data_IF_465701187106
#
_entry.id   IF_465701187106
#
_cell.length_a   1.000
_cell.length_b   1.000
_cell.length_c   1.000
_cell.angle_alpha   90.00
_cell.angle_beta   90.00
_cell.angle_gamma   90.00
#
_symmetry.space_group_name_H-M   'P 1'
#
loop_
_entity.id
_entity.type
_entity.pdbx_description
1 polymer ?
#
# COMPACT_ATOMS: atom_id res chain seq x y z
N UNK A 1 10.63 15.75 8.09
CA UNK A 1 9.17 15.80 7.68
C UNK A 1 8.83 14.97 6.39
N UNK A 2 8.26 13.60 6.69
CA UNK A 2 7.42 13.06 5.29
C UNK A 2 6.57 13.94 4.73
N UNK A 3 6.37 13.71 3.60
CA UNK A 3 5.24 14.56 2.94
C UNK A 3 4.10 14.51 3.65
N UNK A 4 3.72 13.54 3.99
CA UNK A 4 1.95 13.35 4.28
C UNK A 4 1.65 13.51 5.87
N UNK A 5 2.78 13.82 6.31
CA UNK A 5 3.39 13.91 8.13
C UNK A 5 2.11 14.95 8.78
N UNK A 6 1.87 16.03 8.21
CA UNK A 6 0.90 17.03 8.44
C UNK A 6 -0.86 16.93 8.23
N UNK A 7 -1.05 15.95 7.24
CA UNK A 7 -2.21 15.24 7.25
C UNK A 7 -3.24 14.59 7.92
N UNK A 8 -3.00 14.79 8.98
CA UNK A 8 -3.29 14.10 10.24
C UNK A 8 -5.34 14.28 10.52
N UNK A 9 -6.05 14.97 9.76
CA UNK A 9 -7.16 15.06 9.13
C UNK A 9 -7.55 14.28 8.11
N UNK A 10 -6.91 13.60 7.38
CA UNK A 10 -6.92 13.18 5.75
C UNK A 10 -7.71 11.88 6.52
N UNK A 11 -8.80 11.75 5.88
CA UNK A 11 -10.08 10.33 5.90
C UNK A 11 -10.25 9.63 4.33
N UNK A 12 -9.79 10.37 3.42
CA UNK A 12 -9.83 9.89 2.63
C UNK A 12 -8.58 9.95 1.39
N UNK A 13 -7.93 8.78 0.87
CA UNK A 13 -7.12 9.01 0.37
C UNK A 13 -6.89 8.25 -1.19
N UNK A 14 -6.98 8.81 -2.34
CA UNK A 14 -6.93 8.08 -3.70
C UNK A 14 -5.51 8.43 -4.28
N UNK A 15 -5.47 7.02 -4.26
CA UNK A 15 -3.53 6.48 -5.16
C UNK A 15 -3.75 5.81 -6.24
N UNK A 16 -5.09 5.05 -6.30
CA UNK A 16 -5.14 3.92 -7.36
C UNK A 16 -5.49 4.57 -8.77
N UNK A 17 -5.00 4.35 -9.48
CA UNK A 17 -4.83 4.56 -11.20
C UNK A 17 -3.69 5.34 -11.43
N UNK A 18 -2.35 4.76 -10.75
CA UNK A 18 -1.23 5.30 -10.59
C UNK A 18 -0.17 4.67 -11.19
N UNK A 19 1.46 4.73 -11.33
CA UNK A 19 2.46 4.26 -11.55
C UNK A 19 2.94 3.66 -10.35
N UNK A 20 2.84 3.55 -9.00
CA UNK A 20 3.33 3.35 -7.95
C UNK A 20 3.57 1.94 -7.41
N UNK A 21 5.53 1.77 -7.55
CA UNK A 21 5.84 0.83 -7.00
C UNK A 21 5.69 0.14 -5.82
N UNK A 22 6.33 0.74 -4.82
CA UNK A 22 6.08 0.96 -2.98
C UNK A 22 5.50 2.00 -2.46
N UNK A 23 5.44 2.32 -1.43
CA UNK A 23 5.26 3.75 -0.66
C UNK A 23 6.67 3.39 0.29
N UNK A 24 7.14 4.71 0.32
CA UNK A 24 8.11 4.87 1.17
C UNK A 24 7.97 4.61 2.80
N UNK A 25 8.83 4.21 3.30
CA UNK A 25 8.98 3.70 4.70
C UNK A 25 8.35 4.75 5.63
N UNK A 26 6.97 4.88 6.12
CA UNK A 26 6.31 5.60 7.32
C UNK A 26 5.73 6.77 6.72
N UNK A 27 5.32 6.74 5.33
CA UNK A 27 4.36 7.76 4.47
C UNK A 27 3.20 7.88 5.01
N UNK A 28 2.43 6.40 5.48
CA UNK A 28 1.59 6.64 5.79
C UNK A 28 1.38 6.90 8.10
N UNK A 29 2.39 7.05 8.39
CA UNK A 29 2.05 6.91 10.07
C UNK A 29 1.38 7.82 10.62
N UNK A 30 1.52 9.28 9.91
CA UNK A 30 0.65 10.27 10.64
C UNK A 30 -0.79 10.62 9.71
N UNK A 31 -1.35 9.36 8.98
CA UNK A 31 -2.63 9.48 8.65
C UNK A 31 -3.66 8.48 9.74
N UNK A 32 -3.70 9.21 10.96
CA UNK A 32 -4.58 8.54 11.74
C UNK A 32 -5.96 8.96 11.68
N UNK A 33 -6.44 10.00 10.91
CA UNK A 33 -8.20 10.10 10.38
C UNK A 33 -8.49 9.02 9.63
N UNK A 34 -7.26 8.34 8.63
CA UNK A 34 -7.46 7.71 7.92
C UNK A 34 -8.84 6.74 7.34
N UNK A 35 -9.36 6.78 7.00
CA UNK A 35 -11.06 5.69 6.93
C UNK A 35 -11.41 4.78 5.31
N UNK A 36 -10.50 5.53 4.41
CA UNK A 36 -10.71 5.30 2.99
C UNK A 36 -9.37 5.38 2.45
N UNK A 37 -8.80 4.29 1.78
CA UNK A 37 -7.42 4.54 0.65
C UNK A 37 -7.86 3.15 -0.11
N UNK A 38 -7.60 4.13 -1.28
CA UNK A 38 -7.82 3.35 -2.69
C UNK A 38 -6.08 3.37 -3.22
N UNK A 39 -6.10 2.00 -3.04
CA UNK A 39 -4.57 1.54 -3.66
C UNK A 39 -4.17 0.35 -4.76
N UNK A 40 -5.42 0.09 -5.57
CA UNK A 40 -5.95 -0.71 -6.87
C UNK A 40 -5.25 0.17 -8.08
N UNK A 41 -4.98 -1.18 -8.72
CA UNK A 41 -4.40 -0.34 -9.91
C UNK A 41 -3.06 0.23 -9.92
N UNK A 42 -2.56 -0.33 -9.44
CA UNK A 42 -0.68 0.13 -9.31
C UNK A 42 0.24 -1.21 -9.64
N UNK A 43 1.03 -1.21 -9.93
CA UNK A 43 1.82 -2.14 -10.28
C UNK A 43 2.78 -2.07 -9.53
N UNK A 44 2.31 -2.25 -8.50
CA UNK A 44 3.12 -2.93 -6.97
C UNK A 44 4.04 -3.75 -7.48
N UNK A 45 5.33 -3.17 -7.07
CA UNK A 45 6.96 -4.50 -7.28
C UNK A 45 6.99 -5.22 -5.86
N UNK A 46 6.34 -6.26 -6.05
CA UNK A 46 6.28 -7.18 -4.71
C UNK A 46 7.85 -7.83 -4.34
N UNK A 47 8.52 -8.13 -6.13
CA UNK A 47 10.03 -8.57 -5.51
C UNK A 47 10.75 -7.56 -4.65
N UNK A 48 10.92 -6.76 -5.47
CA UNK A 48 11.88 -5.25 -3.91
C UNK A 48 11.45 -5.34 -2.57
N UNK A 49 12.03 -5.71 -1.56
CA UNK A 49 12.21 -5.19 -0.15
C UNK A 49 11.32 -3.99 0.06
N UNK A 50 11.49 -3.05 -0.63
CA UNK A 50 10.45 -1.71 -0.55
C UNK A 50 8.89 -1.78 0.34
N UNK A 51 8.41 -2.74 -0.95
CA UNK A 51 7.35 -2.88 -0.14
C UNK A 51 6.77 -3.82 0.35
N UNK A 52 7.46 -3.86 1.56
CA UNK A 52 7.20 -4.60 2.75
C UNK A 52 6.50 -3.97 3.97
N UNK A 53 6.80 -2.15 3.46
CA UNK A 53 6.05 -1.42 4.32
C UNK A 53 4.82 -1.41 3.84
N UNK A 54 4.17 -1.20 3.00
CA UNK A 54 2.65 -1.31 2.36
C UNK A 54 2.40 -2.87 2.85
N UNK A 55 3.02 -3.43 2.27
CA UNK A 55 2.42 -5.35 3.00
C UNK A 55 2.21 -5.25 4.90
N UNK A 56 2.83 -4.53 5.24
CA UNK A 56 2.40 -4.48 6.62
C UNK A 56 1.53 -3.85 7.07
N UNK A 57 1.49 -2.37 6.52
CA UNK A 57 0.72 -1.79 6.66
C UNK A 57 -0.76 -1.77 6.48
N UNK A 58 -0.95 -2.53 5.05
CA UNK A 58 -2.96 -3.03 5.09
C UNK A 58 -2.59 -4.23 5.54
N UNK A 59 -2.20 -5.45 5.90
CA UNK A 59 -1.96 -6.36 7.51
C UNK A 59 -2.52 -5.50 8.26
N UNK A 60 -2.01 -4.57 9.07
CA UNK A 60 -2.82 -4.18 10.26
C UNK A 60 -3.85 -3.07 9.86
N UNK A 61 -4.15 -2.09 8.77
CA UNK A 61 -5.23 -1.90 8.35
C UNK A 61 -6.04 -1.89 7.17
N UNK A 62 -6.27 -3.78 7.73
CA UNK A 62 -7.26 -3.80 6.39
C UNK A 62 -8.79 -3.35 6.32
N UNK A 63 -9.20 -2.32 7.46
CA UNK A 63 -10.66 -2.21 7.59
C UNK A 63 -10.29 -0.97 6.43
N UNK A 64 -9.73 -0.16 6.00
CA UNK A 64 -9.38 0.82 5.45
C UNK A 64 -9.19 0.91 3.73
N UNK A 65 -8.73 -0.08 3.32
CA UNK A 65 -8.62 -0.22 1.91
C UNK A 65 -9.61 -0.66 1.06
N UNK A 66 -9.73 0.01 0.27
CA UNK A 66 -10.93 -0.21 -0.51
C UNK A 66 -10.71 -0.23 -2.02
N UNK A 67 -11.55 -0.91 -2.92
CA UNK A 67 -11.61 -1.52 -4.04
C UNK A 67 -12.35 -1.33 -5.10
N UNK A 68 -12.80 -0.92 -6.40
CA UNK A 68 -13.25 -0.25 -7.51
C UNK A 68 -14.17 0.62 -7.28
N UNK A 69 -15.18 -0.24 -6.62
CA UNK A 69 -16.46 -0.10 -6.52
C UNK A 69 -16.55 0.61 -4.40
N UNK A 70 -15.66 0.83 -4.29
CA UNK A 70 -15.58 1.45 -2.92
C UNK A 70 -15.64 0.56 -1.21
N UNK A 71 -16.05 -0.63 -1.86
CA UNK A 71 -16.19 -1.62 -0.45
C UNK A 71 -14.72 -2.03 0.32
N UNK A 72 -15.02 -2.26 1.31
CA UNK A 72 -13.88 -2.60 1.87
C UNK A 72 -13.12 -4.00 1.45
N UNK A 73 -11.91 -3.69 0.50
CA UNK A 73 -11.50 -4.98 0.05
C UNK A 73 -9.66 -4.79 0.56
N UNK A 74 -9.38 -5.70 1.70
CA UNK A 74 -7.90 -5.48 1.84
C UNK A 74 -6.64 -6.31 0.83
N UNK A 75 -7.29 -7.10 0.13
CA UNK A 75 -6.84 -7.65 -1.18
C UNK A 75 -6.66 -6.80 -2.68
N UNK A 76 -6.97 -5.61 -2.94
CA UNK A 76 -7.08 -5.12 -3.76
C UNK A 76 -6.49 -4.48 -4.40
N UNK A 77 -5.35 -3.98 -3.16
CA UNK A 77 -3.87 -3.75 -3.63
C UNK A 77 -3.15 -5.35 -4.33
N UNK A 78 -2.60 -4.92 -5.66
CA UNK A 78 -2.09 -6.54 -6.05
C UNK A 78 -0.03 -6.44 -6.74
N UNK A 79 0.25 -7.02 -6.41
CA UNK A 79 1.28 -7.44 -7.18
C UNK A 79 1.81 -7.52 -8.80
N UNK A 80 2.20 -6.43 -9.11
CA UNK A 80 2.36 -6.72 -10.85
C UNK A 80 3.45 -8.06 -10.74
N UNK A 81 2.73 -8.57 -12.03
CA UNK A 81 3.22 -9.96 -12.64
C UNK A 81 2.51 -11.07 -11.88
N UNK A 82 2.37 -11.39 -10.62
CA UNK A 82 1.60 -12.19 -10.15
C UNK A 82 0.25 -12.29 -9.37
N UNK A 83 -0.48 -11.41 -9.52
CA UNK A 83 -1.76 -10.92 -9.03
C UNK A 83 -1.55 -11.34 -7.47
N UNK A 84 -0.81 -11.60 -6.95
CA UNK A 84 -1.11 -11.59 -5.64
C UNK A 84 -1.34 -10.48 -4.74
N UNK A 85 -2.16 -10.93 -3.31
CA UNK A 85 -2.46 -9.92 -2.51
C UNK A 85 -0.98 -9.12 -1.77
N UNK A 86 -0.91 -7.54 -2.14
CA UNK A 86 0.70 -6.65 -1.79
C UNK A 86 0.25 -7.29 0.10
N UNK A 87 -0.64 -7.45 0.65
CA UNK A 87 -0.71 -7.73 2.41
C UNK A 87 -0.06 -9.39 2.78
N UNK A 88 -0.46 -9.96 1.39
CA UNK A 88 0.14 -11.32 1.60
C UNK A 88 1.93 -11.83 1.47
N UNK A 89 2.66 -10.68 1.21
CA UNK A 89 4.31 -10.44 0.87
C UNK A 89 4.63 -10.68 2.05
N UNK A 90 5.41 -11.63 2.50
CA UNK A 90 6.43 -11.21 3.03
C UNK A 90 7.97 -11.21 2.79
N UNK A 91 8.84 -11.36 3.89
CA UNK A 91 10.08 -10.77 3.93
C UNK A 91 10.80 -11.85 2.90
N UNK A 92 10.55 -13.41 3.06
CA UNK A 92 11.27 -14.24 2.58
C UNK A 92 10.97 -14.30 0.89
N UNK A 93 10.04 -13.98 0.52
CA UNK A 93 9.60 -13.40 -1.01
C UNK A 93 10.38 -12.37 -1.82
N UNK A 94 11.02 -11.36 -1.12
CA UNK A 94 11.47 -10.28 -1.41
C UNK A 94 12.93 -10.08 -1.07
N UNK A 95 13.44 -9.23 -1.77
CA UNK A 95 14.91 -9.17 -1.98
C UNK A 95 15.41 -7.44 -2.02
N UNK A 96 16.47 -7.15 -1.25
CA UNK A 96 16.75 -6.00 -1.69
C UNK A 96 17.81 -5.85 -3.37
N UNK A 97 18.02 -6.62 -3.45
CA UNK A 97 18.48 -6.86 -4.68
C UNK A 97 17.92 -7.03 -5.82
N UNK A 98 16.65 -6.61 -5.60
CA UNK A 98 15.73 -6.83 -6.54
C UNK A 98 14.99 -5.50 -6.93
N UNK A 99 15.59 -4.58 -6.08
CA UNK A 99 15.00 -3.02 -5.77
C UNK A 99 15.94 -2.00 -7.28
N UNK A 100 15.15 -1.20 -7.61
CA UNK A 100 16.02 -0.13 -8.51
C UNK A 100 16.86 0.55 -8.20
#
# INVERSE_FOLDING_TARGET
>A
PGVFDRLGNLQQFYLSNNQLKSIPRGAFDNLKSLTHVWLHTNPWDCACSDILYLSRWISQHPGVVNDRMGSVDPDSARCSGTNTPVRAVTEASTSPSKCP
#
